data_IF_360532275133
#
_entry.id   IF_360532275133
#
_cell.length_a   1.000
_cell.length_b   1.000
_cell.length_c   1.000
_cell.angle_alpha   90.00
_cell.angle_beta   90.00
_cell.angle_gamma   90.00
#
_symmetry.space_group_name_H-M   'P 1'
#
loop_
_entity.id
_entity.type
_entity.pdbx_description
1 polymer ?
#
# COMPACT_ATOMS: atom_id res chain seq x y z
N UNK A 1 57.28 -43.94 0.82
CA UNK A 1 55.75 -45.27 0.60
C UNK A 1 54.42 -44.22 1.23
N UNK A 2 53.83 -43.62 0.27
CA UNK A 2 52.50 -43.19 0.53
C UNK A 2 51.44 -43.70 0.99
N UNK A 3 51.04 -43.84 2.46
CA UNK A 3 49.38 -44.01 2.57
C UNK A 3 48.69 -42.41 2.86
N UNK A 4 47.62 -42.20 1.98
CA UNK A 4 47.10 -40.99 1.64
C UNK A 4 45.62 -41.49 3.04
N UNK A 5 45.55 -40.45 3.44
CA UNK A 5 44.12 -40.14 4.38
C UNK A 5 43.11 -39.75 3.39
N UNK A 6 42.12 -40.73 2.82
CA UNK A 6 40.82 -40.25 2.38
C UNK A 6 39.69 -39.22 3.35
N UNK A 7 40.18 -38.15 2.04
CA UNK A 7 39.00 -37.11 3.07
C UNK A 7 38.06 -36.95 1.70
N UNK A 8 36.98 -37.23 2.95
CA UNK A 8 35.35 -37.31 1.76
C UNK A 8 35.05 -36.03 1.34
N UNK A 9 34.67 -35.80 -0.30
CA UNK A 9 34.29 -34.72 -0.51
C UNK A 9 32.94 -33.81 -0.01
N UNK A 10 32.96 -32.83 0.84
CA UNK A 10 31.81 -32.29 1.58
C UNK A 10 30.72 -31.46 -0.34
N UNK A 11 29.45 -32.30 -0.08
CA UNK A 11 28.74 -32.08 -0.97
C UNK A 11 28.24 -30.58 -0.67
N UNK A 12 29.26 -29.59 -1.58
CA UNK A 12 28.61 -28.44 -2.08
C UNK A 12 27.09 -28.54 -2.42
N UNK A 13 26.17 -27.59 -1.35
CA UNK A 13 25.30 -27.81 -1.23
C UNK A 13 24.69 -26.53 -2.46
N UNK A 14 25.04 -26.76 -3.97
CA UNK A 14 24.67 -25.70 -4.52
C UNK A 14 22.83 -25.20 -4.41
N UNK A 15 22.89 -23.87 -3.34
CA UNK A 15 21.88 -23.07 -3.61
C UNK A 15 21.03 -22.94 -4.94
N UNK A 16 20.42 -23.78 -5.37
CA UNK A 16 19.76 -23.48 -6.87
C UNK A 16 18.40 -22.63 -6.61
N UNK A 17 19.13 -21.34 -7.14
CA UNK A 17 18.62 -19.97 -7.18
C UNK A 17 17.00 -20.97 -7.92
N UNK A 18 15.99 -20.53 -6.81
CA UNK A 18 14.91 -20.96 -7.57
C UNK A 18 14.59 -19.78 -8.43
N UNK A 19 13.93 -20.96 -9.43
CA UNK A 19 13.45 -19.78 -10.97
C UNK A 19 12.47 -19.32 -10.68
N UNK A 20 13.02 -17.60 -11.26
CA UNK A 20 12.13 -16.39 -11.19
C UNK A 20 10.86 -17.15 -11.82
N UNK A 21 9.59 -16.23 -10.83
CA UNK A 21 8.29 -17.29 -11.37
C UNK A 21 8.15 -16.60 -12.36
N UNK A 22 7.81 -17.06 -14.03
CA UNK A 22 7.83 -16.87 -15.24
C UNK A 22 6.46 -15.25 -15.13
N UNK A 23 6.47 -14.78 -15.52
CA UNK A 23 5.50 -13.72 -16.63
C UNK A 23 4.04 -14.00 -15.85
N UNK A 24 3.84 -15.68 -16.89
CA UNK A 24 2.29 -16.32 -17.10
C UNK A 24 1.78 -17.12 -15.66
N UNK A 25 3.03 -17.46 -14.95
CA UNK A 25 2.59 -18.31 -13.61
C UNK A 25 2.08 -16.96 -12.63
N UNK A 26 2.55 -15.62 -12.51
CA UNK A 26 1.78 -14.35 -11.83
C UNK A 26 0.69 -13.86 -12.12
N UNK A 27 0.57 -13.44 -13.43
CA UNK A 27 -0.38 -13.20 -14.04
C UNK A 27 -1.65 -13.71 -14.64
N UNK A 28 -1.29 -15.32 -14.80
CA UNK A 28 -2.36 -16.39 -15.08
C UNK A 28 -3.80 -16.15 -14.64
N UNK A 29 -3.46 -16.09 -13.15
CA UNK A 29 -4.76 -16.14 -12.72
C UNK A 29 -5.71 -14.85 -13.00
N UNK A 30 -4.76 -13.66 -12.86
CA UNK A 30 -5.30 -12.29 -13.49
C UNK A 30 -5.74 -12.41 -14.86
N UNK A 31 -5.33 -12.81 -15.57
CA UNK A 31 -6.01 -13.20 -16.92
C UNK A 31 -6.85 -14.21 -17.37
N UNK A 32 -7.02 -14.88 -16.44
CA UNK A 32 -8.24 -16.30 -16.39
C UNK A 32 -9.70 -14.86 -15.72
N UNK A 33 -8.97 -14.50 -14.62
CA UNK A 33 -10.06 -13.53 -14.18
C UNK A 33 -10.81 -11.90 -15.15
N UNK A 34 -9.86 -11.75 -15.56
CA UNK A 34 -9.78 -10.57 -16.75
C UNK A 34 -11.01 -11.16 -17.92
N UNK A 35 -10.88 -12.48 -17.97
CA UNK A 35 -11.57 -13.21 -19.38
C UNK A 35 -12.91 -13.31 -19.16
N UNK A 36 -13.16 -13.81 -17.55
CA UNK A 36 -14.11 -14.69 -16.84
C UNK A 36 -15.43 -13.12 -17.05
N UNK A 37 -14.14 -11.95 -16.15
CA UNK A 37 -14.99 -10.70 -15.93
C UNK A 37 -15.46 -10.23 -17.06
N UNK A 38 -14.88 -10.05 -18.34
CA UNK A 38 -15.35 -9.30 -19.36
C UNK A 38 -16.58 -10.62 -19.98
N UNK A 39 -16.22 -11.76 -20.00
CA UNK A 39 -17.03 -12.69 -20.13
C UNK A 39 -18.63 -11.99 -19.52
N UNK A 40 -18.78 -12.11 -18.16
CA UNK A 40 -19.19 -12.00 -17.04
C UNK A 40 -20.49 -10.88 -17.86
N UNK A 41 -19.75 -9.64 -17.80
CA UNK A 41 -20.13 -8.30 -18.20
C UNK A 41 -20.82 -8.50 -19.65
N UNK A 42 -20.45 -8.96 -20.56
CA UNK A 42 -20.92 -9.36 -22.05
C UNK A 42 -22.41 -9.64 -21.44
N UNK A 43 -22.71 -11.49 -20.76
CA UNK A 43 -23.66 -11.95 -20.86
C UNK A 43 -24.75 -11.11 -19.44
N UNK A 44 -24.31 -10.27 -19.00
CA UNK A 44 -25.30 -9.69 -17.79
C UNK A 44 -25.57 -8.52 -18.63
N UNK A 45 -25.29 -7.72 -19.44
CA UNK A 45 -25.52 -6.39 -19.89
C UNK A 45 -24.91 -6.17 -21.51
N UNK A 46 -24.25 -7.05 -22.19
CA UNK A 46 -24.31 -7.40 -24.10
C UNK A 46 -22.84 -6.53 -24.23
N UNK A 47 -22.33 -6.12 -25.76
CA UNK A 47 -21.63 -5.38 -25.87
C UNK A 47 -21.34 -4.29 -25.00
N UNK A 48 -22.44 -3.52 -24.97
CA UNK A 48 -22.07 -2.45 -24.08
C UNK A 48 -21.35 -2.17 -22.50
N UNK A 49 -21.77 -3.13 -21.43
CA UNK A 49 -21.32 -3.81 -20.69
C UNK A 49 -20.14 -4.49 -20.23
N UNK A 50 -19.33 -5.38 -21.78
CA UNK A 50 -18.51 -5.45 -22.05
C UNK A 50 -17.22 -4.33 -21.72
N UNK A 51 -17.92 -3.53 -22.69
CA UNK A 51 -17.17 -2.51 -23.27
C UNK A 51 -16.68 -1.19 -21.75
N UNK A 52 -18.01 -1.16 -20.93
CA UNK A 52 -17.77 -0.63 -19.93
C UNK A 52 -16.85 -1.43 -18.62
N UNK A 53 -16.89 -2.68 -18.26
CA UNK A 53 -16.18 -3.50 -17.46
C UNK A 53 -14.95 -3.15 -18.00
N UNK A 54 -14.45 -3.00 -19.37
CA UNK A 54 -13.01 -3.26 -19.68
C UNK A 54 -12.60 -1.98 -19.71
N UNK A 55 -13.48 -0.68 -19.73
CA UNK A 55 -12.93 0.51 -19.52
C UNK A 55 -12.33 0.92 -18.00
N UNK A 56 -13.50 0.21 -17.04
CA UNK A 56 -13.24 0.10 -15.46
C UNK A 56 -12.46 -0.64 -15.21
N UNK A 57 -11.67 -1.41 -16.04
CA UNK A 57 -10.18 -2.25 -16.08
C UNK A 57 -9.62 -1.61 -15.67
N UNK A 58 -9.47 -1.41 -17.16
CA UNK A 58 -7.86 -0.12 -16.99
C UNK A 58 -7.64 1.08 -16.47
N UNK A 59 -9.12 1.50 -16.17
CA UNK A 59 -9.04 2.69 -15.54
C UNK A 59 -8.47 2.39 -13.93
N UNK A 60 -9.03 1.19 -12.77
CA UNK A 60 -8.57 1.16 -11.67
C UNK A 60 -6.88 0.32 -12.34
N UNK A 61 -6.47 -0.50 -13.03
CA UNK A 61 -5.04 -0.73 -13.05
C UNK A 61 -4.02 0.81 -13.50
N UNK A 62 -4.81 1.63 -14.12
CA UNK A 62 -4.09 3.01 -14.52
C UNK A 62 -4.15 3.60 -13.18
N UNK A 63 -5.04 3.85 -12.50
CA UNK A 63 -5.25 4.87 -10.78
C UNK A 63 -4.60 4.07 -10.32
N UNK A 64 -4.00 3.05 -10.30
CA UNK A 64 -3.94 1.75 -8.50
C UNK A 64 -2.40 1.76 -9.21
N UNK A 65 -2.03 1.69 -9.40
CA UNK A 65 -0.48 1.43 -10.12
C UNK A 65 0.38 1.86 -8.96
N UNK A 66 0.25 3.17 -8.81
CA UNK A 66 1.06 3.73 -7.76
C UNK A 66 0.86 2.92 -6.63
N UNK A 67 -0.16 2.67 -5.98
CA UNK A 67 -0.71 2.17 -4.51
C UNK A 67 -0.12 0.21 -5.32
N UNK A 68 0.08 -0.02 -6.32
CA UNK A 68 0.88 -1.24 -6.21
C UNK A 68 1.98 -1.30 -5.44
N UNK A 69 3.21 -0.14 -5.94
CA UNK A 69 4.61 -0.13 -5.44
C UNK A 69 4.12 0.33 -4.52
N UNK A 70 3.53 1.07 -3.74
CA UNK A 70 3.91 1.26 -2.59
C UNK A 70 3.72 -0.09 -1.47
N UNK A 71 2.31 -0.72 -1.83
CA UNK A 71 2.42 -1.83 -1.14
C UNK A 71 2.92 -2.89 -1.29
N UNK A 72 3.96 -2.95 -2.58
CA UNK A 72 4.66 -3.79 -2.89
C UNK A 72 6.11 -3.86 -1.55
N UNK A 73 6.49 -2.47 -1.35
CA UNK A 73 7.31 -1.77 -0.29
C UNK A 73 6.98 -1.86 0.67
N UNK A 74 5.65 -2.45 1.47
CA UNK A 74 5.09 -2.55 2.43
C UNK A 74 5.41 -4.20 2.60
N UNK A 75 4.97 -4.70 1.61
CA UNK A 75 4.76 -6.32 1.43
C UNK A 75 5.51 -7.24 1.96
N UNK A 76 7.16 -6.50 1.18
CA UNK A 76 8.21 -6.73 1.27
C UNK A 76 8.60 -7.42 2.82
N UNK A 77 8.61 -6.75 3.89
CA UNK A 77 8.44 -6.55 5.52
C UNK A 77 7.96 -7.45 5.78
N UNK A 78 7.19 -8.44 5.38
CA UNK A 78 6.16 -9.39 5.68
C UNK A 78 6.81 -10.70 5.73
N UNK A 79 6.50 -11.96 6.56
CA UNK A 79 7.14 -13.54 6.42
C UNK A 79 6.42 -14.06 5.14
N UNK A 80 6.61 -14.56 4.25
CA UNK A 80 5.96 -15.65 2.91
C UNK A 80 4.53 -15.95 3.34
N UNK A 81 4.46 -16.42 4.65
CA UNK A 81 3.37 -17.18 5.07
C UNK A 81 1.78 -15.85 4.74
N UNK A 82 2.29 -14.40 5.40
CA UNK A 82 1.50 -13.18 5.45
C UNK A 82 1.81 -12.64 3.69
N UNK A 83 2.36 -12.76 3.23
CA UNK A 83 2.68 -12.46 1.46
C UNK A 83 1.25 -13.54 0.93
N UNK A 84 1.50 -14.63 1.42
CA UNK A 84 0.24 -15.51 0.87
C UNK A 84 -1.08 -15.16 1.26
N UNK A 85 -1.54 -14.62 2.62
CA UNK A 85 -2.47 -14.28 3.15
C UNK A 85 -2.90 -13.05 2.47
N UNK A 86 -2.50 -11.77 2.09
CA UNK A 86 -2.19 -10.97 1.74
C UNK A 86 -2.74 -11.21 0.22
N UNK A 87 -2.57 -12.07 -0.50
CA UNK A 87 -2.47 -12.09 -1.74
C UNK A 87 -4.05 -13.82 -2.01
N UNK A 88 -4.26 -14.05 -1.06
CA UNK A 88 -5.60 -14.80 -0.88
C UNK A 88 -6.70 -13.97 0.12
N UNK A 89 -7.05 -13.74 1.40
CA UNK A 89 -7.16 -12.93 2.12
C UNK A 89 -7.88 -11.90 1.41
N UNK A 90 -6.51 -11.06 1.49
CA UNK A 90 -6.47 -9.42 1.03
C UNK A 90 -7.01 -9.50 -0.24
N UNK A 91 -7.01 -10.08 -1.22
CA UNK A 91 -7.75 -10.08 -2.59
C UNK A 91 -9.17 -9.94 -2.19
N UNK A 92 -9.60 -10.73 -1.31
CA UNK A 92 -11.23 -11.08 -1.62
C UNK A 92 -11.77 -9.77 -0.62
N UNK A 93 -10.86 -9.28 0.41
CA UNK A 93 -11.21 -7.61 1.27
C UNK A 93 -11.18 -6.84 0.19
N UNK A 94 -9.93 -6.83 -0.25
CA UNK A 94 -10.08 -5.32 -1.55
C UNK A 94 -10.93 -5.48 -2.58
N UNK A 95 -11.39 -6.65 -3.07
CA UNK A 95 -12.30 -6.26 -4.27
C UNK A 95 -14.22 -6.47 -3.90
N UNK A 96 -14.29 -7.83 -2.66
CA UNK A 96 -15.47 -7.26 -2.24
C UNK A 96 -16.22 -6.51 -1.15
N UNK A 97 -14.65 -6.46 0.11
CA UNK A 97 -15.05 -5.68 1.07
C UNK A 97 -14.87 -3.83 0.81
N UNK A 98 -13.64 -3.62 0.04
CA UNK A 98 -13.27 -2.53 -0.50
C UNK A 98 -14.53 -1.67 -1.54
N UNK A 99 -14.75 -2.37 -2.43
CA UNK A 99 -15.47 -2.01 -3.40
C UNK A 99 -16.68 -2.16 -3.73
N UNK A 100 -17.63 -2.73 -3.21
CA UNK A 100 -18.94 -3.68 -2.39
C UNK A 100 -19.65 -3.56 -0.94
N UNK A 101 -18.77 -4.02 -0.24
CA UNK A 101 -19.17 -3.88 1.45
C UNK A 101 -19.00 -2.36 1.51
N UNK A 102 -18.07 -1.95 1.88
CA UNK A 102 -17.35 -0.40 2.36
C UNK A 102 -18.13 0.52 1.59
N UNK A 103 -18.34 0.73 0.60
CA UNK A 103 -19.18 2.18 -0.12
C UNK A 103 -20.46 1.56 0.34
N UNK A 104 -20.94 0.60 0.64
CA UNK A 104 -22.58 0.10 1.40
C UNK A 104 -22.47 0.41 2.88
N UNK A 105 -21.56 -0.09 3.58
CA UNK A 105 -21.80 0.60 4.92
C UNK A 105 -21.18 1.87 5.16
N UNK A 106 -20.54 2.23 4.23
CA UNK A 106 -20.64 4.16 4.60
C UNK A 106 -21.52 4.70 4.34
N UNK A 107 -22.24 4.33 3.23
CA UNK A 107 -23.81 5.19 2.52
C UNK A 107 -24.52 4.75 4.06
N UNK A 108 -24.92 3.65 4.49
CA UNK A 108 -25.81 2.81 5.65
C UNK A 108 -25.70 3.79 6.44
N UNK A 109 -24.45 4.38 6.71
CA UNK A 109 -24.03 4.95 8.02
C UNK A 109 -23.90 7.18 8.16
N UNK A 110 -23.73 7.39 7.08
CA UNK A 110 -24.07 8.77 6.64
C UNK A 110 -25.51 9.04 6.20
N UNK A 111 -25.81 8.34 5.56
CA UNK A 111 -27.26 8.87 4.95
C UNK A 111 -28.19 7.93 5.72
N UNK A 112 -27.81 7.35 7.33
CA UNK A 112 -28.79 6.59 8.07
C UNK A 112 -29.62 5.61 7.55
N UNK A 113 -29.46 5.13 6.43
CA UNK A 113 -29.30 3.90 6.01
C UNK A 113 -29.69 2.77 6.51
N UNK A 114 -30.88 1.84 6.90
CA UNK A 114 -30.62 0.47 6.72
C UNK A 114 -29.65 -0.73 5.71
N UNK A 115 -29.05 -1.39 5.85
CA UNK A 115 -28.39 -2.18 5.12
C UNK A 115 -29.31 -2.49 3.63
N UNK A 116 -30.67 -2.76 4.10
CA UNK A 116 -31.69 -3.53 3.00
C UNK A 116 -31.66 -2.12 2.33
N UNK A 117 -32.36 -1.11 2.70
CA UNK A 117 -32.46 0.31 1.94
C UNK A 117 -31.03 0.69 1.27
N UNK A 118 -30.24 0.67 1.60
CA UNK A 118 -28.76 0.90 1.44
C UNK A 118 -28.29 -0.22 -0.21
N UNK A 119 -28.38 -1.56 0.07
CA UNK A 119 -28.57 -2.32 -1.26
C UNK A 119 -30.21 -1.85 -1.43
N UNK A 120 -30.99 -1.97 -1.57
CA UNK A 120 -31.81 -1.70 -2.81
C UNK A 120 -32.24 -0.17 -3.51
N UNK A 121 -31.28 0.92 -2.99
CA UNK A 121 -30.73 1.93 -3.87
C UNK A 121 -29.57 2.22 -4.62
N UNK A 122 -28.59 0.71 -4.19
CA UNK A 122 -27.35 0.34 -4.97
C UNK A 122 -27.85 0.09 -6.62
N UNK A 123 -29.44 -1.00 -6.33
CA UNK A 123 -29.48 -1.98 -7.21
C UNK A 123 -30.60 -1.01 -7.97
N UNK A 124 -31.20 0.40 -7.71
CA UNK A 124 -31.75 1.02 -8.34
C UNK A 124 -31.57 1.36 -9.57
N UNK A 125 -29.86 1.77 -9.55
CA UNK A 125 -28.91 2.10 -10.47
C UNK A 125 -29.63 3.68 -10.72
N UNK A 126 -29.70 4.49 -10.15
CA UNK A 126 -30.06 5.57 -9.86
C UNK A 126 -28.95 6.75 -10.85
N UNK A 127 -29.30 7.82 -11.31
CA UNK A 127 -28.29 9.05 -12.35
C UNK A 127 -27.44 9.57 -10.45
N UNK A 128 -25.97 9.26 -10.50
CA UNK A 128 -25.56 9.58 -9.41
C UNK A 128 -25.22 11.30 -9.44
N UNK A 129 -25.87 11.87 -9.90
CA UNK A 129 -25.83 13.87 -9.97
C UNK A 129 -27.49 14.04 -9.29
N UNK A 130 -28.07 12.55 -8.91
CA UNK A 130 -29.72 12.98 -8.46
C UNK A 130 -29.88 13.07 -7.13
N UNK A 131 -30.22 14.31 -6.62
CA UNK A 131 -29.99 13.88 -5.05
C UNK A 131 -31.09 12.95 -4.74
N UNK A 132 -30.49 11.98 -3.56
CA UNK A 132 -31.12 10.90 -2.96
C UNK A 132 -30.40 9.43 -3.18
N UNK A 133 -30.15 9.41 -4.72
CA UNK A 133 -28.93 7.86 -5.18
C UNK A 133 -28.26 7.66 -4.28
N UNK A 134 -28.25 6.28 -4.65
CA UNK A 134 -26.96 5.47 -3.82
C UNK A 134 -25.64 6.85 -4.63
N UNK A 135 -25.08 6.76 -5.35
CA UNK A 135 -23.95 7.20 -6.39
C UNK A 135 -24.09 8.95 -5.64
N UNK A 136 -25.05 9.48 -5.73
CA UNK A 136 -25.10 10.44 -4.87
C UNK A 136 -25.12 10.86 -3.31
N UNK A 137 -25.06 9.79 -2.47
CA UNK A 137 -25.24 9.79 -1.51
C UNK A 137 -23.62 9.06 -0.79
N UNK A 138 -23.04 8.46 -1.69
CA UNK A 138 -21.73 7.84 -2.03
C UNK A 138 -20.52 9.17 -2.09
N UNK A 139 -21.01 9.86 -2.98
CA UNK A 139 -20.13 11.27 -3.40
C UNK A 139 -20.57 12.37 -1.71
N UNK A 140 -21.53 11.91 -1.45
CA UNK A 140 -21.91 13.11 -0.39
C UNK A 140 -21.39 12.62 0.91
N UNK A 141 -20.78 11.45 1.37
CA UNK A 141 -20.43 10.65 2.57
C UNK A 141 -18.49 11.10 2.08
N UNK A 142 -17.84 11.32 1.04
CA UNK A 142 -16.60 11.69 0.63
C UNK A 142 -15.84 12.47 1.33
N UNK A 143 -15.76 13.82 1.51
CA UNK A 143 -15.44 14.90 2.85
C UNK A 143 -14.86 13.71 4.34
N UNK A 144 -16.25 12.75 4.63
CA UNK A 144 -15.60 12.23 6.20
C UNK A 144 -14.82 10.80 6.02
N UNK A 145 -15.28 10.47 4.72
CA UNK A 145 -14.18 9.76 4.06
C UNK A 145 -12.52 9.87 3.48
N UNK A 146 -12.57 11.23 2.69
CA UNK A 146 -11.13 11.62 2.39
C UNK A 146 -10.38 12.12 4.22
N UNK A 147 -11.21 12.59 4.86
CA UNK A 147 -10.84 13.19 6.55
C UNK A 147 -9.97 11.73 6.99
N UNK A 148 -11.13 10.48 7.18
CA UNK A 148 -10.35 9.74 7.84
C UNK A 148 -9.48 8.84 7.46
N UNK A 149 -9.56 8.79 5.81
CA UNK A 149 -8.35 7.84 5.28
C UNK A 149 -7.08 9.40 5.15
N UNK A 150 -7.46 10.31 4.99
CA UNK A 150 -6.36 11.32 4.56
C UNK A 150 -5.71 11.05 5.88
N UNK A 151 -5.74 11.39 7.29
CA UNK A 151 -5.52 11.68 8.44
C UNK A 151 -4.58 9.98 8.87
N UNK A 152 -5.21 9.32 8.53
CA UNK A 152 -4.47 8.08 8.86
C UNK A 152 -3.03 8.13 7.89
N UNK A 153 -3.25 8.09 6.74
CA UNK A 153 -2.35 8.37 6.17
C UNK A 153 -1.09 9.22 6.18
N UNK A 154 -1.94 10.53 6.92
CA UNK A 154 -0.64 11.94 7.16
C UNK A 154 -0.36 11.16 8.58
N UNK A 155 -0.34 10.32 9.22
CA UNK A 155 -0.12 9.76 10.58
C UNK A 155 1.20 9.20 10.24
N UNK A 156 0.70 8.12 9.16
CA UNK A 156 1.74 7.29 8.74
C UNK A 156 3.07 8.06 7.90
N UNK A 157 3.14 9.03 6.99
CA UNK A 157 3.65 9.97 6.97
C UNK A 157 4.61 10.45 7.25
N UNK A 158 3.85 10.93 8.59
CA UNK A 158 4.42 12.09 9.78
C UNK A 158 5.62 11.17 10.64
N UNK A 159 4.93 9.77 10.62
CA UNK A 159 6.19 8.87 11.68
C UNK A 159 7.08 8.33 10.72
N UNK A 160 7.03 8.02 9.77
CA UNK A 160 8.20 8.29 8.72
C UNK A 160 9.10 9.21 8.71
N UNK A 161 8.80 10.50 8.24
CA UNK A 161 9.05 11.67 7.92
C UNK A 161 10.08 12.03 9.34
N UNK A 162 9.29 11.76 10.50
CA UNK A 162 10.25 12.08 12.00
C UNK A 162 10.93 10.84 12.21
N UNK A 163 11.44 9.86 11.83
CA UNK A 163 11.88 8.31 12.35
C UNK A 163 13.22 8.69 11.56
N UNK A 164 14.48 8.00 12.53
CA UNK A 164 15.66 8.26 11.80
C UNK A 164 16.08 7.13 11.31
N UNK A 165 16.46 7.84 9.95
CA UNK A 165 16.87 6.60 8.95
C UNK A 165 18.27 6.50 8.48
N UNK A 166 18.91 5.35 7.70
CA UNK A 166 20.04 4.88 7.71
C UNK A 166 20.84 6.03 6.66
N UNK A 167 19.41 6.26 5.53
CA UNK A 167 20.11 6.54 4.33
C UNK A 167 18.90 7.58 3.93
N UNK A 168 18.97 8.96 3.65
CA UNK A 168 17.82 9.95 3.47
C UNK A 168 17.82 10.20 1.73
N UNK A 169 16.79 9.81 1.49
CA UNK A 169 17.05 10.62 -0.23
C UNK A 169 16.42 11.92 -0.55
N UNK A 170 15.81 12.83 0.43
CA UNK A 170 15.99 14.35 0.08
C UNK A 170 16.20 14.73 1.45
N UNK A 171 17.87 14.48 1.38
CA UNK A 171 18.36 15.01 2.55
C UNK A 171 18.20 16.35 3.03
N UNK A 172 18.39 17.36 2.10
CA UNK A 172 17.64 18.74 2.31
C UNK A 172 16.21 18.72 3.28
N UNK A 173 15.44 17.79 3.55
CA UNK A 173 14.41 17.83 4.16
C UNK A 173 13.63 17.13 5.40
N UNK A 174 14.34 15.53 4.66
CA UNK A 174 14.39 14.52 5.45
C UNK A 174 15.24 14.77 7.11
N UNK A 175 16.67 15.04 6.84
CA UNK A 175 17.48 15.80 8.00
C UNK A 175 17.38 16.72 9.28
N UNK A 176 16.76 17.74 8.37
CA UNK A 176 16.08 18.50 9.77
C UNK A 176 15.05 17.87 10.33
N UNK A 177 14.18 17.40 9.18
CA UNK A 177 12.91 16.80 10.47
C UNK A 177 13.15 15.31 11.33
N UNK A 178 14.22 14.86 10.90
CA UNK A 178 14.25 14.24 12.05
C UNK A 178 15.18 14.15 12.93
N UNK A 179 15.63 15.53 13.46
CA UNK A 179 16.00 16.47 13.83
C UNK A 179 15.02 16.50 15.00
N UNK A 180 13.93 16.76 14.39
CA UNK A 180 12.28 17.29 15.20
C UNK A 180 11.62 16.48 15.76
N UNK A 181 11.85 15.08 14.94
CA UNK A 181 11.42 14.00 15.50
C UNK A 181 12.15 13.36 16.83
N UNK A 182 12.62 14.11 17.29
CA UNK A 182 12.79 14.09 19.22
C UNK A 182 12.00 14.56 20.09
N UNK A 183 10.63 15.17 19.81
CA UNK A 183 9.62 15.32 20.41
C UNK A 183 8.89 14.55 20.57
N UNK A 184 8.95 13.59 21.12
CA UNK A 184 7.44 12.58 21.27
C UNK A 184 6.25 13.27 20.88
N UNK A 185 5.29 12.26 19.85
CA UNK A 185 3.80 13.01 19.92
C UNK A 185 3.87 14.03 19.15
N UNK A 186 4.56 14.69 18.44
CA UNK A 186 4.69 15.75 17.65
C UNK A 186 3.98 15.20 16.61
N UNK A 187 4.34 14.46 15.67
CA UNK A 187 3.07 14.09 14.57
C UNK A 187 2.02 14.08 14.97
N UNK A 188 1.52 13.88 15.86
CA UNK A 188 0.06 13.83 16.52
C UNK A 188 -0.33 15.05 16.89
N UNK A 189 0.35 16.11 17.03
CA UNK A 189 0.23 17.36 17.06
C UNK A 189 -0.10 17.98 15.56
N UNK A 190 0.81 18.43 14.20
CA UNK A 190 1.04 18.47 13.71
C UNK A 190 -0.23 17.59 13.10
N UNK A 191 -0.72 16.60 12.68
CA UNK A 191 -1.62 15.93 12.60
C UNK A 191 -3.04 16.94 13.15
N UNK A 192 -3.37 16.96 14.10
CA UNK A 192 -4.19 17.36 14.65
C UNK A 192 -4.69 18.87 13.87
N UNK A 193 -3.55 19.78 14.36
CA UNK A 193 -3.69 20.99 13.52
C UNK A 193 -3.96 20.95 12.58
N UNK A 194 -3.32 19.67 11.50
CA UNK A 194 -3.74 19.89 10.19
C UNK A 194 -5.22 19.52 9.58
N UNK A 195 -5.39 18.55 10.18
CA UNK A 195 -7.19 18.34 10.48
C UNK A 195 -8.04 19.52 11.05
N UNK A 196 -8.08 20.22 11.83
CA UNK A 196 -8.19 21.67 12.34
C UNK A 196 -8.65 22.42 10.91
N UNK A 197 -7.20 22.88 10.52
CA UNK A 197 -7.13 23.87 9.32
C UNK A 197 -7.97 23.21 7.85
N UNK A 198 -7.79 21.94 7.59
CA UNK A 198 -8.74 21.31 6.85
C UNK A 198 -9.79 21.61 6.67
N UNK A 199 -10.56 20.56 8.15
CA UNK A 199 -11.82 21.19 8.77
C UNK A 199 -12.28 22.32 8.30
N UNK A 200 -11.86 23.54 8.67
CA UNK A 200 -12.50 24.95 8.67
C UNK A 200 -12.12 25.66 7.75
N UNK A 201 -11.59 24.99 5.91
CA UNK A 201 -11.20 25.88 5.25
C UNK A 201 -11.69 24.62 4.01
N UNK A 202 -11.38 23.24 4.20
CA UNK A 202 -11.79 23.00 3.10
C UNK A 202 -13.25 21.86 2.94
N UNK A 203 -13.66 21.55 4.67
CA UNK A 203 -15.16 20.87 4.65
C UNK A 203 -16.23 21.93 4.06
N UNK A 204 -17.09 21.35 4.04
CA UNK A 204 -18.42 21.75 3.24
C UNK A 204 -19.07 22.31 4.55
N UNK A 205 -19.34 23.67 4.90
CA UNK A 205 -19.97 24.32 5.91
C UNK A 205 -20.78 23.28 6.92
N UNK A 206 -21.74 22.33 6.10
CA UNK A 206 -22.74 21.56 6.75
C UNK A 206 -22.23 20.74 7.59
N UNK A 207 -20.69 19.99 6.74
CA UNK A 207 -20.29 18.79 7.63
C UNK A 207 -19.01 18.88 8.18
N UNK A 208 -18.14 20.19 8.79
CA UNK A 208 -17.42 20.61 9.47
C UNK A 208 -16.94 19.46 10.61
N UNK A 209 -17.86 19.32 11.38
CA UNK A 209 -18.49 18.39 13.17
C UNK A 209 -17.98 17.00 12.26
N UNK A 210 -18.73 16.97 10.76
CA UNK A 210 -18.26 14.86 10.70
C UNK A 210 -16.96 14.98 9.86
N UNK A 211 -16.23 15.74 9.36
CA UNK A 211 -15.04 15.70 9.04
C UNK A 211 -13.86 15.72 10.05
N UNK A 212 -14.21 16.13 10.96
CA UNK A 212 -13.26 16.52 12.71
C UNK A 212 -13.15 14.60 13.01
N UNK A 213 -14.57 14.87 12.98
CA UNK A 213 -14.91 13.16 13.79
C UNK A 213 -14.46 12.16 13.30
N UNK A 214 -14.56 12.04 11.74
CA UNK A 214 -13.99 11.10 10.86
C UNK A 214 -12.42 11.17 11.02
N UNK A 215 -11.93 12.75 10.81
CA UNK A 215 -9.94 12.82 11.16
C UNK A 215 -9.77 12.40 12.23
N UNK A 216 -10.53 12.60 13.27
CA UNK A 216 -10.10 11.80 14.58
C UNK A 216 -10.00 10.31 14.73
N UNK A 217 -11.07 9.82 14.01
CA UNK A 217 -11.23 8.29 14.11
C UNK A 217 -10.29 7.96 13.34
N UNK A 218 -10.03 8.67 12.12
CA UNK A 218 -8.92 8.28 11.22
C UNK A 218 -7.35 8.04 11.91
N UNK A 219 -7.14 9.16 12.80
CA UNK A 219 -5.60 9.17 13.75
C UNK A 219 -5.85 8.31 14.96
N UNK A 220 -6.99 7.93 15.53
CA UNK A 220 -7.33 7.06 16.25
C UNK A 220 -6.99 5.25 15.97
N UNK A 221 -7.56 5.34 14.58
CA UNK A 221 -7.02 4.03 14.10
C UNK A 221 -5.66 3.47 13.70
N UNK A 222 -5.05 4.38 12.87
CA UNK A 222 -3.57 4.50 12.84
C UNK A 222 -3.24 4.72 14.74
N UNK A 223 -3.60 5.50 15.70
CA UNK A 223 -2.81 4.86 16.63
C UNK A 223 -2.72 3.76 17.12
N UNK A 224 -3.88 2.56 17.13
CA UNK A 224 -4.35 1.72 17.37
C UNK A 224 -3.62 0.52 16.69
N UNK A 225 -3.68 0.87 15.26
CA UNK A 225 -2.63 -0.32 15.05
C UNK A 225 -1.46 0.04 15.31
N UNK A 226 -0.78 0.68 14.81
CA UNK A 226 0.87 0.91 15.17
C UNK A 226 0.89 0.73 16.70
N UNK A 227 0.36 0.83 18.07
CA UNK A 227 0.67 0.97 19.03
C UNK A 227 0.62 -0.67 19.23
N UNK A 228 -0.31 -1.35 19.06
CA UNK A 228 -0.62 -2.76 19.01
C UNK A 228 0.49 -3.16 18.53
N UNK A 229 0.99 -2.95 17.16
CA UNK A 229 1.74 -3.53 16.29
C UNK A 229 3.27 -3.24 17.45
N UNK A 230 3.37 -2.12 17.64
CA UNK A 230 4.99 -2.15 18.79
C UNK A 230 4.20 -2.89 20.33
N UNK A 231 3.69 -2.65 20.59
CA UNK A 231 2.98 -3.75 22.19
C UNK A 231 3.80 -5.50 21.80
N UNK A 232 3.51 -5.66 20.95
CA UNK A 232 3.63 -6.93 20.40
C UNK A 232 5.29 -7.27 19.74
N UNK A 233 5.81 -6.65 19.02
CA UNK A 233 6.75 -6.54 18.60
C UNK A 233 7.86 -6.69 20.13
N UNK A 234 7.78 -6.08 20.90
CA UNK A 234 8.41 -6.27 22.17
C UNK A 234 8.44 -7.14 22.93
N UNK A 235 6.74 -8.30 22.68
CA UNK A 235 6.86 -9.76 23.17
C UNK A 235 7.47 -10.84 22.38
N UNK A 236 7.92 -10.23 20.84
CA UNK A 236 8.71 -11.00 20.31
C UNK A 236 10.12 -11.32 20.32
N UNK A 237 10.41 -10.05 20.84
CA UNK A 237 11.80 -9.72 21.25
C UNK A 237 12.48 -10.49 22.38
N UNK A 238 11.94 -10.46 23.37
CA UNK A 238 12.17 -11.20 24.39
C UNK A 238 11.98 -12.51 24.22
N UNK A 239 11.07 -13.33 23.41
CA UNK A 239 11.37 -14.49 23.15
C UNK A 239 11.89 -15.08 22.29
N UNK A 240 12.41 -14.51 21.25
CA UNK A 240 13.20 -14.81 20.48
C UNK A 240 14.84 -14.38 20.44
N UNK A 241 15.24 -14.04 21.44
CA UNK A 241 16.65 -13.91 21.65
C UNK A 241 17.81 -13.47 20.28
N UNK A 242 17.36 -12.41 19.82
CA UNK A 242 18.13 -11.47 19.38
C UNK A 242 18.73 -12.49 18.02
N UNK A 243 18.56 -12.58 16.54
CA UNK A 243 19.15 -12.45 14.81
C UNK A 243 18.62 -11.64 14.12
N UNK A 244 19.76 -10.80 13.91
CA UNK A 244 20.20 -9.72 13.04
C UNK A 244 20.04 -10.41 11.87
N UNK A 245 19.16 -10.83 11.13
CA UNK A 245 19.18 -10.87 9.82
C UNK A 245 17.24 -10.34 9.46
N UNK A 246 17.48 -9.26 8.79
CA UNK A 246 16.54 -8.39 8.36
C UNK A 246 15.12 -8.65 9.12
N UNK A 247 14.60 -8.50 10.08
CA UNK A 247 13.52 -8.28 11.11
C UNK A 247 12.37 -8.68 10.17
N UNK A 248 12.05 -9.74 9.67
CA UNK A 248 10.64 -9.95 8.48
C UNK A 248 10.03 -10.11 9.32
N UNK A 249 8.48 -9.26 9.64
CA UNK A 249 7.51 -9.38 10.33
C UNK A 249 6.92 -10.86 10.50
N UNK A 250 6.76 -11.29 11.85
CA UNK A 250 5.59 -12.00 11.47
C UNK A 250 4.74 -12.23 12.48
N UNK A 251 3.94 -13.51 13.00
CA UNK A 251 3.35 -13.08 14.37
C UNK A 251 1.91 -12.62 13.91
N UNK A 252 1.48 -11.11 15.23
CA UNK A 252 1.21 -10.37 15.23
C UNK A 252 0.98 -8.87 14.98
N UNK A 253 2.86 -8.82 14.83
CA UNK A 253 3.70 -7.58 13.91
C UNK A 253 3.03 -8.11 12.37
N UNK A 254 2.96 -8.88 11.97
CA UNK A 254 2.38 -8.95 10.42
C UNK A 254 1.03 -8.76 10.11
N UNK A 255 0.36 -9.35 11.13
CA UNK A 255 -0.82 -9.05 11.12
C UNK A 255 -1.42 -7.54 11.09
N UNK A 256 -0.69 -7.01 12.16
CA UNK A 256 -1.07 -5.74 12.20
C UNK A 256 -0.33 -4.92 10.65
N UNK A 257 0.73 -4.80 10.03
CA UNK A 257 1.30 -4.77 8.42
C UNK A 257 0.43 -5.34 7.79
N UNK A 258 -0.80 -6.13 8.02
CA UNK A 258 -1.45 -6.78 7.05
C UNK A 258 -2.87 -5.77 7.06
N UNK A 259 -3.26 -5.12 8.34
CA UNK A 259 -4.67 -4.48 8.41
C UNK A 259 -3.96 -2.88 7.78
N UNK A 260 -2.83 -2.82 7.98
CA UNK A 260 -2.19 -1.47 7.90
C UNK A 260 -2.04 -1.46 5.74
N UNK A 261 -1.87 -2.88 5.39
CA UNK A 261 -1.94 -2.59 3.66
C UNK A 261 -3.40 -2.49 3.47
N UNK A 262 -4.60 -3.34 4.00
CA UNK A 262 -5.71 -3.23 3.58
C UNK A 262 -6.45 -1.71 3.88
N UNK A 263 -6.03 -1.22 4.93
CA UNK A 263 -6.35 0.10 5.17
C UNK A 263 -5.98 1.14 3.98
N UNK A 264 -4.47 1.21 3.59
CA UNK A 264 -4.17 1.86 2.48
C UNK A 264 -4.72 1.44 1.30
N UNK A 265 -5.09 0.32 0.34
CA UNK A 265 -6.01 -0.22 -0.25
C UNK A 265 -7.75 0.36 0.06
N UNK A 266 -7.98 0.59 1.02
CA UNK A 266 -9.24 1.13 1.19
C UNK A 266 -9.23 2.66 0.53
N UNK A 267 -8.34 3.58 1.22
CA UNK A 267 -7.99 4.79 1.09
C UNK A 267 -8.22 4.96 -0.97
N UNK A 268 -7.04 4.41 -0.90
CA UNK A 268 -6.91 4.60 -2.84
C UNK A 268 -7.89 3.92 -3.74
N UNK A 269 -8.48 3.13 -3.18
CA UNK A 269 -9.84 2.45 -3.64
C UNK A 269 -11.03 3.36 -3.67
N UNK A 270 -11.39 4.07 -2.96
CA UNK A 270 -12.43 4.97 -2.79
C UNK A 270 -12.32 5.45 -3.67
N UNK A 271 -11.40 6.36 -4.37
CA UNK A 271 -11.54 7.27 -5.46
C UNK A 271 -11.77 6.58 -6.77
N UNK A 272 -11.13 5.43 -7.13
CA UNK A 272 -11.69 4.11 -7.88
C UNK A 272 -13.05 3.84 -7.62
N UNK A 273 -13.90 4.10 -6.84
CA UNK A 273 -15.64 3.40 -6.76
C UNK A 273 -15.72 5.06 -7.15
N UNK A 274 -15.61 6.07 -6.43
CA UNK A 274 -16.23 7.44 -7.19
C UNK A 274 -16.05 7.40 -8.67
N UNK A 275 -14.92 7.58 -8.98
CA UNK A 275 -14.95 7.43 -10.69
C UNK A 275 -15.46 6.65 -11.42
N UNK A 276 -15.75 5.49 -10.81
CA UNK A 276 -16.09 4.47 -11.62
C UNK A 276 -17.61 4.34 -11.57
N UNK A 277 -18.58 4.95 -10.61
CA UNK A 277 -19.52 6.19 -10.79
C UNK A 277 -20.11 7.22 -11.66
N UNK A 278 -18.72 7.93 -11.83
CA UNK A 278 -19.00 8.97 -13.30
C UNK A 278 -19.15 7.84 -14.44
N UNK A 279 -18.92 6.33 -14.58
CA UNK A 279 -19.11 5.79 -15.74
C UNK A 279 -20.31 5.02 -16.02
N UNK A 280 -20.55 4.78 -15.04
CA UNK A 280 -21.83 3.87 -14.69
C UNK A 280 -22.55 3.42 -13.36
N UNK A 281 -23.70 3.41 -13.47
CA UNK A 281 -24.38 3.83 -12.18
C UNK A 281 -24.79 2.28 -11.38
N UNK A 282 -24.41 1.09 -12.32
CA UNK A 282 -24.58 -0.08 -12.04
C UNK A 282 -23.24 -0.96 -11.30
N UNK A 283 -23.92 -1.27 -9.81
CA UNK A 283 -22.70 -1.49 -8.77
C UNK A 283 -22.46 -3.16 -9.27
N UNK A 284 -23.19 -3.89 -10.14
CA UNK A 284 -22.37 -4.95 -10.69
C UNK A 284 -21.58 -4.76 -11.78
N UNK A 285 -21.41 -3.79 -12.40
CA UNK A 285 -20.56 -3.66 -13.44
C UNK A 285 -19.54 -2.77 -13.29
N UNK A 286 -19.47 -1.95 -11.84
CA UNK A 286 -18.67 -1.59 -11.11
C UNK A 286 -17.59 -2.45 -10.58
N UNK A 287 -18.43 -3.56 -9.45
CA UNK A 287 -17.72 -4.77 -8.99
C UNK A 287 -16.75 -5.78 -9.87
N UNK A 288 -17.80 -6.04 -11.09
CA UNK A 288 -16.82 -6.84 -11.95
C UNK A 288 -15.51 -6.30 -12.53
N UNK A 289 -15.98 -5.01 -13.44
CA UNK A 289 -14.60 -3.69 -13.84
C UNK A 289 -13.82 -4.06 -12.69
N UNK A 290 -14.13 -2.81 -11.68
CA UNK A 290 -12.86 -2.65 -10.96
C UNK A 290 -12.34 -4.06 -10.09
N UNK A 291 -13.06 -4.97 -9.69
CA UNK A 291 -12.52 -6.13 -9.63
C UNK A 291 -11.69 -7.34 -10.54
N UNK A 292 -11.72 -6.81 -12.00
CA UNK A 292 -10.68 -7.67 -13.02
C UNK A 292 -9.69 -7.13 -12.86
N UNK A 293 -9.30 -4.67 -12.65
CA UNK A 293 -8.29 -4.35 -12.34
C UNK A 293 -8.03 -4.44 -11.64
N UNK A 294 -8.29 -4.86 -9.61
CA UNK A 294 -7.72 -5.21 -9.15
C UNK A 294 -6.76 -5.83 -8.82
N UNK A 295 -7.29 -7.42 -9.55
CA UNK A 295 -6.52 -8.69 -9.73
C UNK A 295 -5.60 -8.41 -10.55
N UNK A 296 -5.37 -7.66 -11.44
CA UNK A 296 -3.78 -7.24 -12.06
C UNK A 296 -3.07 -6.33 -11.25
N UNK A 297 -3.74 -5.31 -10.53
CA UNK A 297 -2.76 -4.54 -9.68
C UNK A 297 -2.27 -5.21 -8.18
N UNK A 298 -2.87 -6.63 -8.09
CA UNK A 298 -2.47 -7.13 -6.81
C UNK A 298 -1.43 -8.08 -7.42
N UNK A 299 -1.42 -8.50 -8.87
CA UNK A 299 -0.73 -9.55 -9.59
C UNK A 299 0.75 -8.30 -9.78
N UNK A 300 0.83 -7.25 -9.56
CA UNK A 300 1.74 -6.71 -10.20
C UNK A 300 1.97 -6.57 -9.08
N UNK A 301 1.70 -6.44 -7.86
CA UNK A 301 2.07 -6.05 -6.64
C UNK A 301 3.01 -7.28 -6.24
N UNK A 302 2.79 -8.64 -6.33
CA UNK A 302 3.47 -9.38 -6.18
C UNK A 302 4.33 -9.83 -6.62
N UNK A 303 4.47 -9.43 -8.58
CA UNK A 303 5.66 -9.54 -9.30
C UNK A 303 6.73 -8.70 -8.79
N UNK A 304 6.46 -7.40 -8.20
CA UNK A 304 6.94 -6.50 -7.91
C UNK A 304 8.18 -7.10 -6.40
N UNK A 305 7.11 -7.54 -5.55
CA UNK A 305 8.36 -8.08 -4.31
C UNK A 305 9.13 -9.21 -4.46
N UNK A 306 8.50 -10.42 -5.58
CA UNK A 306 9.01 -11.19 -5.85
C UNK A 306 9.96 -11.35 -7.12
N UNK A 307 10.38 -10.19 -7.76
CA UNK A 307 11.43 -9.96 -8.40
C UNK A 307 12.77 -9.17 -7.40
N UNK A 308 12.58 -9.20 -6.65
CA UNK A 308 13.36 -8.46 -5.76
C UNK A 308 14.14 -7.16 -5.92
N UNK A 309 13.49 -6.51 -6.61
CA UNK A 309 14.01 -5.38 -7.40
C UNK A 309 14.01 -4.11 -6.54
N UNK A 310 13.17 -4.00 -5.55
CA UNK A 310 12.72 -2.99 -4.36
C UNK A 310 13.71 -2.96 -3.85
N UNK A 311 14.20 -4.25 -3.02
CA UNK A 311 15.46 -4.49 -2.08
C UNK A 311 17.19 -3.65 -2.98
N UNK A 312 17.04 -3.94 -3.97
CA UNK A 312 18.14 -3.10 -4.91
C UNK A 312 18.33 -1.90 -5.10
N UNK A 313 16.95 -0.95 -5.16
CA UNK A 313 16.37 0.33 -5.00
C UNK A 313 16.44 1.28 -3.54
N UNK A 314 17.58 1.77 -3.48
CA UNK A 314 17.63 2.43 -1.65
C UNK A 314 16.57 3.30 -1.46
N UNK A 315 15.96 3.91 -2.43
CA UNK A 315 15.57 5.48 -2.49
C UNK A 315 13.81 5.08 -2.61
N UNK A 316 13.92 3.73 -2.59
CA UNK A 316 12.15 3.38 -3.81
C UNK A 316 11.17 3.67 -2.57
N UNK A 317 11.58 2.91 -1.04
CA UNK A 317 10.70 3.32 0.13
C UNK A 317 10.48 4.52 0.27
N UNK A 318 11.13 5.65 0.35
CA UNK A 318 11.33 6.83 0.35
C UNK A 318 10.36 7.32 -0.87
N UNK A 319 10.53 7.35 -1.70
CA UNK A 319 9.73 7.72 -2.53
C UNK A 319 7.93 7.03 -2.48
N UNK A 320 7.49 5.80 -1.91
CA UNK A 320 6.72 5.49 -1.55
C UNK A 320 6.42 6.16 -0.53
N UNK A 321 6.66 6.35 0.40
CA UNK A 321 6.38 6.86 1.38
C UNK A 321 5.86 8.55 1.05
N UNK A 322 6.65 9.45 0.38
CA UNK A 322 6.67 10.53 0.09
C UNK A 322 5.11 10.31 -0.68
N UNK A 323 4.85 9.41 -1.54
CA UNK A 323 3.74 9.37 -2.77
C UNK A 323 2.59 8.81 -1.31
N UNK A 324 2.18 8.45 -0.46
CA UNK A 324 1.44 8.48 0.61
C UNK A 324 1.28 9.06 1.02
N UNK A 325 2.31 10.51 1.58
CA UNK A 325 2.62 11.74 2.32
C UNK A 325 1.69 12.76 1.22
N UNK A 326 1.95 12.41 -0.16
CA UNK A 326 1.13 13.43 -1.32
C UNK A 326 -0.74 12.85 -0.71
N UNK A 327 -0.61 11.83 -0.95
CA UNK A 327 -1.84 11.32 -1.24
C UNK A 327 -2.70 11.83 0.26
N UNK A 328 -2.06 11.81 1.32
CA UNK A 328 -2.72 12.09 2.64
C UNK A 328 -3.07 13.87 2.15
N UNK A 329 -2.11 14.32 1.89
CA UNK A 329 -2.75 15.81 1.32
C UNK A 329 -3.89 16.46 0.44
N UNK A 330 -2.99 15.39 -0.64
CA UNK A 330 -4.58 15.34 -2.03
C UNK A 330 -6.37 15.00 -1.22
N UNK A 331 -5.83 14.10 -0.35
CA UNK A 331 -7.32 13.17 0.32
C UNK A 331 -7.87 14.74 1.01
N UNK A 332 -7.34 15.72 1.81
CA UNK A 332 -7.88 16.66 2.19
C UNK A 332 -8.19 17.44 1.59
N UNK A 333 -7.51 18.02 0.40
CA UNK A 333 -7.74 18.98 -0.69
C UNK A 333 -9.04 18.74 -1.20
N UNK A 334 -9.17 16.76 -1.71
CA UNK A 334 -10.64 16.38 -2.18
C UNK A 334 -11.58 16.92 -1.60
N UNK A 335 -11.82 17.29 -0.04
CA UNK A 335 -13.18 17.86 0.16
C UNK A 335 -13.93 19.05 -0.03
N UNK A 336 -13.09 19.80 -0.99
CA UNK A 336 -13.49 20.67 -1.50
C UNK A 336 -13.52 20.88 -2.69
N UNK A 337 -12.06 20.07 -3.50
CA UNK A 337 -12.03 20.81 -5.26
C UNK A 337 -11.86 19.50 -5.47
N UNK A 338 -12.30 19.50 -6.73
CA UNK A 338 -12.33 17.95 -7.20
C UNK A 338 -10.76 18.16 -8.30
N UNK A 339 -9.93 17.01 -7.86
CA UNK A 339 -8.93 16.69 -7.91
C UNK A 339 -9.13 16.26 -8.89
N UNK A 340 -8.18 16.09 -10.18
CA UNK A 340 -8.14 14.90 -11.50
C UNK A 340 -7.38 13.79 -10.93
N UNK A 341 -8.10 12.38 -11.01
CA UNK A 341 -7.18 11.18 -10.30
C UNK A 341 -5.65 11.01 -11.12
N UNK A 342 -5.83 12.05 -12.75
CA UNK A 342 -4.79 11.47 -13.44
C UNK A 342 -3.86 12.29 -12.77
N UNK A 343 -4.06 13.55 -12.13
CA UNK A 343 -3.38 14.46 -11.22
C UNK A 343 -2.07 13.43 -10.07
N UNK A 344 -3.54 13.22 -9.15
CA UNK A 344 -3.47 11.82 -7.94
C UNK A 344 -2.32 11.13 -8.67
N UNK A 345 -2.50 9.81 -9.32
CA UNK A 345 -2.08 9.06 -10.00
C UNK A 345 -0.24 9.70 -10.48
N UNK A 346 -0.23 10.84 -11.21
CA UNK A 346 1.03 11.18 -11.85
C UNK A 346 2.01 11.84 -10.42
N UNK A 347 1.46 12.24 -9.40
CA UNK A 347 2.12 12.79 -8.39
C UNK A 347 2.65 11.28 -7.72
N UNK A 348 1.50 10.73 -7.41
CA UNK A 348 2.07 8.96 -6.76
C UNK A 348 3.30 8.29 -7.53
N UNK A 349 3.11 8.43 -9.09
CA UNK A 349 4.00 7.97 -10.41
C UNK A 349 5.30 8.63 -10.20
N UNK A 350 4.98 10.29 -10.07
CA UNK A 350 6.46 11.04 -10.57
C UNK A 350 7.11 10.86 -9.31
N UNK A 351 6.67 10.79 -7.80
CA UNK A 351 7.59 10.75 -6.46
C UNK A 351 8.51 9.08 -6.69
N UNK A 352 7.41 7.75 -6.69
CA UNK A 352 8.06 6.79 -6.96
C UNK A 352 9.05 6.69 -8.19
N UNK A 353 9.39 7.28 -9.61
CA UNK A 353 9.96 7.21 -10.49
C UNK A 353 11.46 8.30 -9.91
N UNK A 354 10.90 9.21 -9.82
CA UNK A 354 12.18 9.93 -9.45
C UNK A 354 13.02 9.22 -8.37
N UNK A 355 12.53 8.64 -7.52
CA UNK A 355 13.33 7.87 -6.31
C UNK A 355 13.54 6.51 -6.82
N UNK A 356 13.55 5.81 -7.91
CA UNK A 356 13.51 5.08 -8.92
C UNK A 356 15.15 5.61 -9.49
N UNK A 357 15.00 6.50 -9.87
CA UNK A 357 15.81 7.10 -11.19
C UNK A 357 16.88 7.46 -10.17
N UNK A 358 16.79 7.94 -8.59
CA UNK A 358 17.85 8.38 -8.16
C UNK A 358 18.79 6.89 -7.72
N UNK A 359 18.18 6.57 -7.09
CA UNK A 359 18.48 4.72 -7.07
C UNK A 359 19.58 3.98 -8.43
N UNK A 360 18.93 3.88 -9.62
CA UNK A 360 19.84 4.21 -10.17
C UNK A 360 20.90 4.63 -10.53
N UNK A 361 21.04 5.99 -10.95
CA UNK A 361 21.76 6.73 -10.75
C UNK A 361 23.20 6.77 -9.29
N UNK A 362 22.42 6.70 -8.34
CA UNK A 362 23.44 6.09 -7.16
C UNK A 362 24.15 4.59 -7.19
N UNK A 363 23.54 3.84 -7.72
CA UNK A 363 24.20 2.17 -8.22
C UNK A 363 25.01 2.76 -8.98
N UNK A 364 24.74 3.63 -10.41
CA UNK A 364 25.52 4.01 -11.32
C UNK A 364 26.96 4.20 -11.02
N UNK A 365 26.64 5.66 -9.84
CA UNK A 365 28.45 6.21 -9.24
C UNK A 365 28.56 5.39 -8.55
N UNK A 366 28.41 4.62 -7.59
CA UNK A 366 29.42 3.41 -6.76
C UNK A 366 29.20 2.03 -6.95
N UNK A 367 29.85 1.68 -7.77
CA UNK A 367 29.66 0.34 -8.76
C UNK A 367 30.22 -1.11 -7.95
N UNK A 368 30.84 -0.42 -6.25
CA UNK A 368 32.21 -1.33 -5.83
C UNK A 368 31.71 -1.19 -4.26
N UNK A 369 31.27 -1.57 -3.56
CA UNK A 369 31.74 -1.56 -2.38
C UNK A 369 31.04 -2.95 -0.97
N UNK A 370 30.34 -4.07 -2.57
CA UNK A 370 29.84 -4.88 -1.45
C UNK A 370 30.64 -6.42 -2.04
N UNK A 371 31.72 -5.83 -3.09
CA UNK A 371 32.77 -7.05 -2.82
C UNK A 371 33.78 -7.30 -2.40
N UNK A 372 34.16 -6.71 -1.10
CA UNK A 372 35.39 -6.77 -0.81
C UNK A 372 35.60 -6.79 1.41
N UNK A 373 34.34 -7.26 1.72
CA UNK A 373 34.70 -7.68 2.86
C UNK A 373 34.35 -8.82 3.02
N UNK A 374 35.16 -10.12 2.81
CA UNK A 374 35.26 -10.97 3.28
C UNK A 374 36.51 -12.15 2.52
N UNK A 375 37.41 -12.46 3.36
CA UNK A 375 38.88 -12.72 2.72
C UNK A 375 39.66 -11.98 2.34
N UNK A 376 40.66 -11.03 3.55
CA UNK A 376 41.62 -11.22 3.59
C UNK A 376 41.93 -10.77 4.95
N UNK A 377 42.13 -11.80 5.75
CA UNK A 377 42.43 -11.21 7.58
C UNK A 377 42.38 -12.82 7.86
N UNK A 378 43.57 -13.55 7.30
CA UNK A 378 44.05 -14.78 8.49
C UNK A 378 45.58 -14.29 8.85
N UNK A 379 45.51 -13.76 10.23
CA UNK A 379 47.06 -13.72 10.46
C UNK A 379 48.33 -15.08 10.38
N UNK A 380 49.38 -14.47 9.61
CA UNK A 380 50.30 -15.53 9.49
C UNK A 380 50.72 -16.03 11.12
N UNK A 381 51.17 -17.03 11.08
CA UNK A 381 51.28 -17.96 12.17
C UNK A 381 53.13 -17.52 12.88
N UNK A 382 53.04 -16.96 13.30
CA UNK A 382 54.27 -16.95 14.27
C UNK A 382 55.02 -18.05 14.26
N UNK A 383 56.30 -17.95 13.56
CA UNK A 383 57.17 -19.12 14.12
C UNK A 383 58.13 -18.89 15.10
N UNK A 384 57.84 -19.72 16.12
CA UNK A 384 58.72 -19.36 17.66
C UNK A 384 60.35 -20.21 17.45
N UNK A 385 60.82 -19.70 16.56
CA UNK A 385 62.21 -20.80 17.32
C UNK A 385 62.53 -19.93 18.44
N UNK A 386 62.41 -20.93 19.13
CA UNK A 386 63.38 -21.51 20.23
C UNK A 386 64.85 -21.74 19.81
N UNK A 387 65.72 -21.43 20.59
CA UNK A 387 67.08 -21.48 21.03
C UNK A 387 67.74 -22.91 20.60
#
# INVERSE_FOLDING_TARGET
MSTACTVSPRTSVSTLAEPHPTFLRTFGWSLVIAVLGLAGGFWYGGTTALAVVAILAVLEISLSFDNAVVNATILQKMSPYWQKIFLTVGILIAVFGMRLLFPLLVVGVTAKLSPAEALRLAMEKGDPETPGTYGYLLNDAHPAIAAFGGMFLLMLFLGFLFEEKEINWLTWVERPLEKVGKLDQLEVVIALAALAIAAYTLAPADKISTVLLSGILGLITFLLVNGLGELFNLEEDEETGGNTQLAVATGKAAFFLFIYLEFIDASFSFDGVVGAFAITSDPIIIAIGLGVGAMFIRSLTVFLVRKGTLSEYVFLEHGAMWAIGALAVLLLITMRYEVPEVVVGLVGVGLIGLSLISSIIRKRNMPDDESSETDDDLPEPQTTQSR
#
